data_IF_636340189790
#
_entry.id   IF_636340189790
#
_cell.length_a   1.000
_cell.length_b   1.000
_cell.length_c   1.000
_cell.angle_alpha   90.00
_cell.angle_beta   90.00
_cell.angle_gamma   90.00
#
_symmetry.space_group_name_H-M   'P 1'
#
loop_
_entity.id
_entity.type
_entity.pdbx_description
1 polymer ?
#
# COMPACT_ATOMS: atom_id res chain seq x y z
N UNK A 1 5.94 -20.02 -24.63
CA UNK A 1 5.36 -18.82 -25.58
C UNK A 1 4.85 -17.72 -25.01
N UNK A 2 6.36 -17.34 -25.70
CA UNK A 2 6.86 -15.80 -25.69
C UNK A 2 6.39 -14.92 -26.48
N UNK A 3 6.04 -13.62 -25.99
CA UNK A 3 4.65 -12.19 -26.70
C UNK A 3 6.30 -11.92 -27.05
N UNK A 4 6.68 -11.39 -27.82
CA UNK A 4 7.29 -10.38 -28.79
C UNK A 4 6.05 -9.58 -28.90
N UNK A 5 6.07 -8.45 -28.06
CA UNK A 5 5.39 -7.06 -28.33
C UNK A 5 6.54 -5.97 -28.73
N UNK A 6 5.69 -5.35 -29.65
CA UNK A 6 6.44 -4.51 -30.33
C UNK A 6 6.76 -2.83 -29.59
N UNK A 7 8.12 -2.53 -29.79
CA UNK A 7 8.97 -1.28 -29.04
C UNK A 7 7.42 -0.16 -29.37
N UNK A 8 7.14 -0.28 -28.18
CA UNK A 8 6.53 1.80 -27.89
C UNK A 8 7.71 2.67 -28.17
N UNK A 9 7.14 3.30 -29.26
CA UNK A 9 8.57 4.36 -29.57
C UNK A 9 7.49 5.59 -28.25
N UNK A 10 9.13 5.86 -27.47
CA UNK A 10 8.97 7.23 -26.88
C UNK A 10 9.50 8.31 -27.42
N UNK A 11 8.89 9.08 -27.78
CA UNK A 11 9.87 10.79 -27.75
C UNK A 11 10.50 11.08 -26.58
N UNK A 12 12.02 10.92 -27.24
CA UNK A 12 13.22 11.75 -26.39
C UNK A 12 13.65 12.72 -26.34
N UNK A 13 12.95 13.18 -25.83
CA UNK A 13 13.43 15.28 -25.86
C UNK A 13 14.70 15.35 -26.01
N UNK A 14 15.05 16.17 -26.92
CA UNK A 14 16.68 16.62 -26.99
C UNK A 14 17.08 17.63 -26.53
N UNK A 15 18.01 17.36 -25.45
CA UNK A 15 18.84 18.30 -25.10
C UNK A 15 20.21 18.48 -25.95
N UNK A 16 20.26 19.96 -26.19
CA UNK A 16 21.17 20.07 -27.22
C UNK A 16 22.97 20.31 -26.63
N UNK A 17 24.08 19.83 -27.48
CA UNK A 17 25.36 19.79 -26.70
C UNK A 17 25.87 21.15 -26.52
N UNK A 18 26.81 21.33 -25.62
CA UNK A 18 27.69 22.15 -25.13
C UNK A 18 29.04 21.35 -25.34
N UNK A 19 30.03 21.63 -26.02
CA UNK A 19 31.69 21.05 -25.71
C UNK A 19 32.28 21.40 -24.99
N UNK A 20 33.18 21.03 -24.09
CA UNK A 20 34.40 20.97 -24.20
C UNK A 20 35.15 20.17 -23.42
N UNK A 21 36.35 19.71 -24.08
CA UNK A 21 37.58 19.41 -23.37
C UNK A 21 38.72 19.34 -24.66
N UNK A 22 40.47 19.02 -23.59
CA UNK A 22 40.64 18.74 -22.52
C UNK A 22 42.59 19.32 -22.36
N UNK A 23 43.15 19.62 -21.64
CA UNK A 23 44.61 19.33 -21.29
C UNK A 23 44.72 18.73 -19.98
N UNK A 24 45.16 17.75 -19.47
CA UNK A 24 46.78 17.24 -19.75
C UNK A 24 47.53 17.90 -18.35
N UNK A 25 48.30 17.06 -17.04
CA UNK A 25 49.41 17.47 -16.91
C UNK A 25 49.30 16.33 -15.37
N UNK A 26 50.04 15.32 -15.42
CA UNK A 26 50.65 14.42 -14.80
C UNK A 26 51.79 14.68 -14.09
N UNK A 27 52.69 13.82 -12.74
CA UNK A 27 52.16 12.65 -11.97
C UNK A 27 53.02 12.74 -10.58
N UNK A 28 52.55 11.39 -9.84
CA UNK A 28 53.78 10.82 -9.04
C UNK A 28 53.61 11.16 -7.67
N UNK A 29 53.51 10.09 -7.05
CA UNK A 29 53.52 9.65 -5.59
C UNK A 29 52.66 8.74 -4.46
N UNK A 30 53.17 7.48 -4.30
CA UNK A 30 52.40 6.39 -4.07
C UNK A 30 52.92 6.58 -2.42
N UNK A 31 52.16 6.07 -1.44
CA UNK A 31 51.62 5.54 0.07
C UNK A 31 50.58 5.89 1.07
N UNK A 32 50.17 4.93 1.80
CA UNK A 32 49.91 4.13 1.96
C UNK A 32 49.09 2.62 2.19
N UNK A 33 48.55 1.80 1.96
CA UNK A 33 47.53 0.91 2.28
C UNK A 33 47.31 0.76 3.98
N UNK A 34 45.90 0.88 3.84
CA UNK A 34 45.33 0.88 5.43
C UNK A 34 44.96 -0.86 5.35
N UNK A 35 44.93 -1.09 6.26
CA UNK A 35 44.51 -3.18 6.78
C UNK A 35 43.10 -2.63 7.28
N UNK A 36 42.11 -3.51 7.07
CA UNK A 36 40.59 -3.77 7.25
C UNK A 36 40.76 -3.40 8.51
N UNK A 37 39.63 -2.13 9.20
CA UNK A 37 39.36 -1.85 10.37
C UNK A 37 37.61 -2.40 10.49
N UNK A 38 37.79 -3.03 11.58
CA UNK A 38 35.67 -3.49 11.40
C UNK A 38 35.00 -2.74 11.56
N UNK A 39 33.85 -2.93 10.05
CA UNK A 39 33.09 -1.85 9.69
C UNK A 39 31.71 -2.64 10.78
N UNK A 40 31.50 -2.11 12.04
CA UNK A 40 30.37 -1.60 12.20
C UNK A 40 29.06 -1.16 11.90
N UNK A 41 28.35 -2.08 11.58
CA UNK A 41 27.09 -1.12 11.07
C UNK A 41 26.36 0.01 11.86
N UNK A 42 26.21 1.30 12.10
CA UNK A 42 25.12 1.50 12.79
C UNK A 42 23.59 1.22 13.04
N UNK A 43 23.68 0.91 13.94
CA UNK A 43 22.83 0.75 14.65
C UNK A 43 21.54 2.00 14.70
N UNK A 44 21.32 2.15 13.91
CA UNK A 44 19.99 2.82 13.40
C UNK A 44 18.78 2.71 14.83
N UNK A 45 18.59 3.27 15.72
CA UNK A 45 17.67 2.74 16.01
C UNK A 45 16.56 3.77 15.37
N UNK A 46 15.59 3.25 14.83
CA UNK A 46 13.97 4.10 13.87
C UNK A 46 13.11 3.60 14.77
N UNK A 47 12.97 4.37 16.17
CA UNK A 47 12.19 4.98 17.26
C UNK A 47 11.10 5.80 16.27
N UNK A 48 10.42 5.47 15.16
CA UNK A 48 9.75 6.47 14.95
C UNK A 48 8.40 6.62 15.72
N UNK A 49 8.72 7.70 16.23
CA UNK A 49 7.73 8.56 16.77
C UNK A 49 6.48 8.20 16.18
N UNK A 50 5.30 8.04 16.38
CA UNK A 50 4.06 8.10 15.99
C UNK A 50 4.18 9.72 15.82
N UNK A 51 3.89 10.31 14.92
CA UNK A 51 3.67 11.41 14.46
C UNK A 51 2.22 11.86 14.69
N UNK A 52 1.67 12.53 15.97
CA UNK A 52 0.59 13.03 16.04
C UNK A 52 0.25 14.41 15.41
N UNK A 53 -0.71 13.77 14.35
CA UNK A 53 -1.24 15.51 13.70
C UNK A 53 -2.36 15.73 14.17
N UNK A 54 -2.11 17.21 15.36
CA UNK A 54 -3.53 17.23 15.50
C UNK A 54 -4.09 18.41 14.52
N UNK A 55 -5.08 18.59 14.33
CA UNK A 55 -5.94 19.36 13.50
C UNK A 55 -7.24 19.84 14.06
N UNK A 56 -7.62 20.98 14.09
CA UNK A 56 -8.35 21.23 14.50
C UNK A 56 -9.26 23.14 14.13
N UNK A 57 -10.28 23.21 13.60
CA UNK A 57 -11.38 23.30 14.91
C UNK A 57 -13.02 22.42 14.15
N UNK A 58 -13.67 21.92 15.07
CA UNK A 58 -14.84 21.97 14.62
C UNK A 58 -15.55 20.60 14.27
N UNK A 59 -14.69 19.35 14.60
CA UNK A 59 -15.41 18.32 13.82
C UNK A 59 -15.16 16.57 15.04
N UNK A 60 -15.59 15.91 14.64
CA UNK A 60 -15.42 14.72 14.94
C UNK A 60 -14.17 14.74 14.11
N UNK A 61 -13.66 13.55 15.49
CA UNK A 61 -12.00 13.98 15.07
C UNK A 61 -11.35 12.25 14.92
N UNK A 62 -10.87 12.03 13.53
CA UNK A 62 -10.85 10.87 13.23
C UNK A 62 -8.87 10.16 13.19
N UNK A 63 -9.23 9.51 13.99
CA UNK A 63 -7.62 8.87 14.09
C UNK A 63 -6.88 7.65 13.41
N UNK A 64 -6.17 7.74 12.54
CA UNK A 64 -5.55 6.65 11.94
C UNK A 64 -4.80 6.37 12.09
N UNK A 65 -4.50 4.89 12.77
CA UNK A 65 -3.27 4.45 12.88
C UNK A 65 -3.16 2.80 12.33
N UNK A 66 -2.25 2.38 12.46
CA UNK A 66 -1.78 0.98 12.25
C UNK A 66 -2.57 0.22 13.60
N UNK A 67 -3.30 -1.24 12.90
CA UNK A 67 -3.87 -2.04 13.27
C UNK A 67 -3.65 -2.64 14.49
N UNK A 68 -3.96 -3.17 15.33
CA UNK A 68 -3.15 -3.85 16.95
C UNK A 68 -4.19 -4.80 16.65
N UNK A 69 -3.39 -6.62 16.88
CA UNK A 69 -3.92 -7.60 16.87
C UNK A 69 -5.48 -7.65 17.37
N UNK A 70 -5.33 -6.93 18.75
CA UNK A 70 -6.48 -6.59 19.03
C UNK A 70 -7.60 -5.72 18.86
N UNK A 71 -7.20 -5.14 17.67
CA UNK A 71 -8.37 -4.49 16.93
C UNK A 71 -9.15 -5.64 16.05
N UNK A 72 -8.15 -6.56 15.38
CA UNK A 72 -8.61 -7.61 14.52
C UNK A 72 -9.92 -8.24 14.60
N UNK A 73 -10.46 -8.44 15.35
CA UNK A 73 -11.61 -9.23 16.07
C UNK A 73 -13.31 -8.25 15.49
N UNK A 74 -12.79 -6.82 16.00
CA UNK A 74 -13.58 -5.54 15.59
C UNK A 74 -13.76 -5.24 14.25
N UNK A 75 -12.63 -4.93 13.46
CA UNK A 75 -12.46 -4.73 11.92
C UNK A 75 -13.00 -5.69 11.48
N UNK A 76 -13.07 -7.18 11.53
CA UNK A 76 -13.60 -8.44 10.72
C UNK A 76 -14.65 -8.01 10.91
N UNK A 77 -15.59 -7.68 12.41
CA UNK A 77 -16.69 -7.53 12.44
C UNK A 77 -18.00 -6.40 11.74
N UNK A 78 -16.78 -5.49 11.68
CA UNK A 78 -17.20 -4.10 10.95
C UNK A 78 -17.10 -4.67 9.01
N UNK A 79 -16.50 -5.16 9.03
CA UNK A 79 -16.62 -5.76 7.66
C UNK A 79 -16.92 -6.89 6.94
N UNK A 80 -18.27 -7.68 8.03
CA UNK A 80 -18.72 -9.03 7.60
C UNK A 80 -19.82 -8.73 6.93
N UNK A 81 -20.62 -7.37 6.77
CA UNK A 81 -21.22 -7.33 5.80
C UNK A 81 -20.43 -7.12 4.28
N UNK A 82 -20.09 -6.55 4.13
CA UNK A 82 -18.87 -6.33 2.90
C UNK A 82 -18.38 -7.56 2.29
N UNK A 83 -17.80 -8.36 3.31
CA UNK A 83 -17.04 -9.50 2.70
C UNK A 83 -18.36 -11.14 2.62
N UNK A 84 -19.46 -10.78 3.47
CA UNK A 84 -20.71 -11.71 2.99
C UNK A 84 -21.09 -10.91 1.46
N UNK A 85 -21.81 -9.97 1.30
CA UNK A 85 -21.83 -9.38 -0.30
C UNK A 85 -20.89 -9.82 -1.00
N UNK A 86 -19.68 -9.34 -0.68
CA UNK A 86 -18.47 -9.92 -2.10
C UNK A 86 -18.25 -11.49 -2.68
N UNK A 87 -19.05 -12.70 -1.80
CA UNK A 87 -19.63 -13.71 -1.81
C UNK A 87 -18.49 -14.56 -1.82
N UNK A 88 -16.99 -13.97 -1.59
CA UNK A 88 -16.05 -14.41 -1.47
C UNK A 88 -15.26 -15.29 -0.31
N UNK A 89 -16.04 -16.58 -0.48
CA UNK A 89 -15.50 -17.64 0.67
C UNK A 89 -13.64 -18.08 0.39
N UNK A 90 -12.87 -17.89 1.23
CA UNK A 90 -11.52 -18.52 1.21
C UNK A 90 -11.51 -19.36 2.01
N UNK A 91 -10.50 -20.30 1.51
CA UNK A 91 -9.99 -21.17 2.76
C UNK A 91 -9.59 -20.45 4.41
N UNK A 92 -9.23 -19.01 4.27
CA UNK A 92 -9.19 -18.71 5.19
C UNK A 92 -10.29 -17.84 5.61
N UNK A 93 -10.72 -17.23 7.01
CA UNK A 93 -11.90 -16.65 7.37
C UNK A 93 -11.16 -15.30 7.53
N UNK A 94 -11.69 -13.93 7.35
CA UNK A 94 -11.67 -12.80 7.21
C UNK A 94 -10.37 -12.44 8.14
N UNK A 95 -10.74 -12.36 9.59
CA UNK A 95 -10.81 -12.43 10.80
C UNK A 95 -8.90 -13.18 10.81
N UNK A 96 -8.80 -14.20 10.26
CA UNK A 96 -7.46 -14.86 10.28
C UNK A 96 -6.71 -14.20 9.17
N UNK A 97 -7.18 -14.16 7.93
CA UNK A 97 -6.22 -13.40 7.36
C UNK A 97 -5.93 -11.91 7.47
N UNK A 98 -6.44 -10.87 8.14
CA UNK A 98 -6.58 -9.92 8.77
C UNK A 98 -5.26 -9.66 9.82
N UNK A 99 -5.08 -11.33 10.70
CA UNK A 99 -4.03 -11.07 11.51
C UNK A 99 -3.09 -11.82 10.69
N UNK A 100 -3.10 -12.34 10.09
CA UNK A 100 -1.93 -12.88 9.06
C UNK A 100 -1.05 -11.33 8.60
N UNK A 101 -1.89 -10.65 7.87
CA UNK A 101 -1.62 -9.61 6.89
C UNK A 101 -1.03 -8.41 7.98
N UNK A 102 -1.04 -8.41 9.70
CA UNK A 102 -0.71 -7.28 10.39
C UNK A 102 0.54 -8.15 10.62
N UNK A 103 1.37 -8.97 10.07
CA UNK A 103 2.21 -9.52 10.45
C UNK A 103 3.14 -9.36 9.41
N UNK A 104 2.34 -9.20 7.80
CA UNK A 104 3.12 -9.37 6.92
C UNK A 104 3.66 -8.00 6.35
N UNK A 105 5.42 -7.71 6.39
CA UNK A 105 5.97 -6.36 5.57
C UNK A 105 5.11 -5.51 4.56
N UNK A 106 4.56 -6.36 3.72
CA UNK A 106 4.10 -6.31 2.39
C UNK A 106 2.34 -5.83 2.54
N UNK A 107 2.17 -5.86 3.81
CA UNK A 107 1.02 -5.43 4.14
C UNK A 107 0.88 -4.20 5.01
N UNK A 108 -0.51 -3.29 5.20
CA UNK A 108 -0.46 -2.03 6.05
C UNK A 108 -2.18 -2.54 6.39
N UNK A 109 -2.32 -2.89 7.70
CA UNK A 109 -3.85 -2.43 7.96
C UNK A 109 -3.95 -1.48 9.25
N UNK A 110 -4.73 -0.63 8.39
CA UNK A 110 -4.94 0.53 9.40
C UNK A 110 -6.20 0.13 9.71
N UNK A 111 -6.48 1.25 10.76
CA UNK A 111 -7.99 1.81 11.33
C UNK A 111 -7.98 2.64 12.02
N UNK A 112 -9.53 3.60 11.71
CA UNK A 112 -10.01 4.43 11.74
C UNK A 112 -10.67 4.66 13.50
N UNK A 113 -10.53 5.77 14.37
CA UNK A 113 -10.78 5.67 15.73
C UNK A 113 -10.97 6.65 15.68
N UNK A 114 -12.40 6.65 16.76
CA UNK A 114 -12.97 8.28 17.17
C UNK A 114 -13.08 7.72 18.81
N UNK A 115 -13.05 8.40 19.76
CA UNK A 115 -13.12 8.16 21.21
C UNK A 115 -12.30 6.86 21.95
N UNK A 116 -11.77 5.77 21.05
CA UNK A 116 -11.25 4.72 21.32
C UNK A 116 -12.16 3.45 20.62
N UNK A 117 -13.40 4.28 19.90
CA UNK A 117 -13.99 2.81 19.34
C UNK A 117 -13.63 2.86 17.49
N UNK A 118 -13.08 2.09 16.74
CA UNK A 118 -12.79 1.49 15.56
C UNK A 118 -14.32 2.20 15.13
N UNK A 119 -14.38 2.39 13.78
CA UNK A 119 -15.09 3.83 13.18
C UNK A 119 -15.06 3.20 11.57
N UNK A 120 -13.95 2.31 10.97
CA UNK A 120 -13.78 2.29 10.29
C UNK A 120 -12.00 1.38 9.79
N UNK A 121 -11.82 0.85 8.58
CA UNK A 121 -10.67 -0.24 8.86
C UNK A 121 -9.88 0.09 7.13
N UNK A 122 -9.11 -0.01 7.05
CA UNK A 122 -8.39 -0.05 5.31
C UNK A 122 -7.50 -1.60 5.33
N UNK A 123 -7.07 -2.02 4.36
CA UNK A 123 -6.19 -3.15 4.09
C UNK A 123 -5.22 -2.63 2.67
N UNK A 124 -4.07 -1.93 2.76
CA UNK A 124 -2.70 -1.96 1.50
C UNK A 124 -1.67 -3.00 1.47
N UNK A 125 -2.33 -3.95 0.15
CA UNK A 125 -1.02 -5.19 0.28
C UNK A 125 -0.67 -4.47 -1.29
N UNK A 126 1.11 -4.82 -0.70
CA UNK A 126 2.35 -4.50 -1.74
C UNK A 126 2.63 -5.62 -2.30
N UNK A 127 2.61 -5.69 -4.09
CA UNK A 127 3.14 -6.58 -4.83
C UNK A 127 4.25 -6.19 -5.40
N UNK A 128 5.29 -6.61 -6.07
CA UNK A 128 6.70 -5.77 -6.90
C UNK A 128 5.98 -5.94 -8.05
N UNK A 129 5.94 -5.02 -9.25
CA UNK A 129 5.93 -4.75 -10.26
C UNK A 129 7.03 -4.66 -11.28
N UNK A 130 7.20 -5.51 -12.14
CA UNK A 130 8.61 -4.75 -12.62
C UNK A 130 7.82 -4.00 -14.34
N UNK A 131 6.73 -4.16 -14.67
CA UNK A 131 6.08 -2.98 -15.55
C UNK A 131 6.09 -1.84 -14.77
N UNK A 132 5.55 -1.63 -13.50
CA UNK A 132 5.36 -0.05 -12.55
C UNK A 132 6.77 0.44 -12.25
N UNK A 133 7.97 -0.50 -12.49
CA UNK A 133 9.15 0.03 -12.42
C UNK A 133 9.23 -0.02 -10.43
N UNK A 134 8.40 -1.05 -9.16
CA UNK A 134 8.70 -0.80 -8.57
C UNK A 134 7.80 -1.75 -7.71
N UNK A 135 7.09 -1.19 -6.24
CA UNK A 135 5.74 -1.64 -5.62
C UNK A 135 4.53 -1.12 -6.52
N UNK A 136 3.29 -2.17 -6.16
CA UNK A 136 2.06 -1.58 -6.70
C UNK A 136 1.25 -1.74 -5.69
N UNK A 137 0.77 -1.29 -4.63
CA UNK A 137 -0.63 -1.26 -3.61
C UNK A 137 -1.37 -1.50 -4.30
N UNK A 138 -2.40 -2.29 -3.47
CA UNK A 138 -3.57 -2.96 -3.69
C UNK A 138 -4.26 -2.58 -2.51
N UNK A 139 -5.58 -1.29 -2.84
CA UNK A 139 -6.53 -1.27 -1.70
C UNK A 139 -7.54 -2.47 -1.96
N UNK A 140 -7.52 -3.61 -0.71
CA UNK A 140 -8.20 -4.82 -0.89
C UNK A 140 -9.05 -5.02 -0.41
N UNK A 141 -9.37 -3.90 0.74
CA UNK A 141 -10.37 -3.62 2.05
C UNK A 141 -11.05 -2.27 2.33
N UNK A 142 -11.81 -1.60 2.39
CA UNK A 142 -12.18 -0.57 2.89
C UNK A 142 -13.20 -0.45 3.63
N UNK A 143 -13.64 -0.25 5.16
CA UNK A 143 -14.86 -0.22 5.16
C UNK A 143 -15.10 1.01 6.71
N UNK A 144 -16.71 1.33 6.51
CA UNK A 144 -16.78 2.53 7.34
C UNK A 144 -18.22 1.73 8.24
N UNK A 145 -17.83 2.28 9.79
CA UNK A 145 -19.05 1.85 10.58
C UNK A 145 -20.48 2.51 10.15
N UNK A 146 -21.85 2.34 9.34
CA UNK A 146 -23.06 2.97 8.54
C UNK A 146 -22.96 4.50 9.75
N UNK A 147 -22.76 4.17 11.08
CA UNK A 147 -23.34 5.18 12.24
C UNK A 147 -22.48 6.87 12.25
N UNK A 148 -21.00 6.29 11.51
CA UNK A 148 -20.17 7.33 11.28
C UNK A 148 -20.38 8.16 10.22
N UNK A 149 -19.61 9.43 10.00
CA UNK A 149 -19.42 10.13 8.31
C UNK A 149 -18.47 8.96 7.26
N UNK A 150 -19.17 8.12 6.41
CA UNK A 150 -18.39 7.67 5.32
C UNK A 150 -17.50 8.15 4.33
N UNK A 151 -17.92 9.65 4.16
CA UNK A 151 -16.92 10.82 3.40
C UNK A 151 -15.76 11.02 4.43
N UNK A 152 -15.72 11.49 5.43
CA UNK A 152 -14.70 11.97 6.38
C UNK A 152 -13.58 10.47 6.85
N UNK A 153 -14.10 9.42 6.71
CA UNK A 153 -13.10 8.28 7.94
C UNK A 153 -12.68 7.70 6.50
N UNK A 154 -13.42 7.48 4.98
CA UNK A 154 -12.79 7.19 4.19
C UNK A 154 -11.41 8.17 3.20
N UNK A 155 -11.61 9.26 3.38
CA UNK A 155 -10.54 10.83 3.15
C UNK A 155 -9.60 10.31 4.08
N UNK A 156 -9.95 10.24 5.47
CA UNK A 156 -8.43 9.82 7.00
C UNK A 156 -7.80 8.83 6.48
N UNK A 157 -8.59 7.48 5.92
CA UNK A 157 -8.34 6.33 5.52
C UNK A 157 -7.29 6.35 4.49
N UNK A 158 -7.53 7.12 3.53
CA UNK A 158 -6.69 7.50 2.33
C UNK A 158 -5.71 8.26 2.53
N UNK A 159 -5.74 9.18 2.86
CA UNK A 159 -4.62 9.81 3.23
C UNK A 159 -3.40 8.74 3.55
N UNK A 160 -3.30 8.24 4.89
CA UNK A 160 -2.77 7.43 5.39
C UNK A 160 -2.31 6.14 4.43
N UNK A 161 -2.65 5.69 3.98
CA UNK A 161 -2.94 4.72 3.02
C UNK A 161 -2.04 5.11 1.95
N UNK A 162 -2.48 6.15 1.28
CA UNK A 162 -1.25 7.08 0.32
C UNK A 162 -0.13 7.07 0.72
N UNK A 163 0.07 7.69 2.07
CA UNK A 163 1.21 8.04 2.88
C UNK A 163 1.91 6.60 3.09
N UNK A 164 1.34 6.02 3.88
CA UNK A 164 1.77 4.21 3.93
C UNK A 164 2.55 3.92 2.77
N UNK A 165 1.78 4.45 1.15
CA UNK A 165 2.28 3.33 0.28
C UNK A 165 3.38 4.23 -0.35
N UNK A 166 3.62 5.76 -0.33
CA UNK A 166 4.93 6.57 -0.54
C UNK A 166 5.94 6.06 -0.13
N UNK A 167 5.48 5.86 1.76
CA UNK A 167 6.81 5.41 2.34
C UNK A 167 7.45 4.32 1.80
N UNK A 168 6.49 2.95 1.54
CA UNK A 168 7.12 2.01 0.86
C UNK A 168 7.61 1.55 -0.50
N UNK A 169 8.02 3.08 -1.27
CA UNK A 169 8.27 3.12 -2.19
C UNK A 169 6.90 2.30 -3.25
N UNK A 170 5.78 2.84 -3.10
CA UNK A 170 4.74 2.23 -4.77
C UNK A 170 4.75 3.46 -5.01
N UNK A 171 4.93 2.78 -6.84
CA UNK A 171 4.74 3.61 -7.42
C UNK A 171 3.32 4.14 -8.05
N UNK A 172 2.38 3.33 -7.74
CA UNK A 172 0.95 2.96 -7.89
C UNK A 172 0.36 2.46 -6.76
N UNK A 173 -1.31 2.99 -6.47
CA UNK A 173 -2.26 2.28 -5.88
C UNK A 173 -3.14 2.23 -6.76
N UNK A 174 -3.60 0.87 -6.62
CA UNK A 174 -4.95 0.31 -7.40
C UNK A 174 -6.08 -0.26 -6.40
N UNK A 175 -7.19 0.08 -6.77
CA UNK A 175 -8.40 -0.57 -6.15
C UNK A 175 -9.32 -1.46 -6.93
N UNK A 176 -10.08 -2.35 -6.55
CA UNK A 176 -11.28 -2.41 -7.27
C UNK A 176 -12.50 -1.73 -7.87
N UNK A 177 -12.45 -1.06 -8.67
CA UNK A 177 -13.76 -0.35 -8.91
C UNK A 177 -15.15 -0.85 -8.33
N UNK A 178 -15.54 0.05 -7.11
CA UNK A 178 -16.84 -0.28 -6.72
C UNK A 178 -18.06 -0.33 -7.92
N UNK A 179 -18.93 -0.89 -7.19
CA UNK A 179 -20.32 -0.84 -8.29
C UNK A 179 -21.27 0.75 -7.56
N UNK A 180 -21.28 0.94 -6.63
CA UNK A 180 -21.49 2.30 -5.64
C UNK A 180 -21.45 3.58 -6.31
N UNK A 181 -21.98 4.07 -7.63
CA UNK A 181 -21.09 5.23 -7.57
C UNK A 181 -20.95 6.37 -6.61
N UNK A 182 -21.66 6.53 -5.52
CA UNK A 182 -21.12 7.19 -3.97
C UNK A 182 -19.96 6.78 -3.77
N UNK A 183 -19.03 5.63 -3.49
CA UNK A 183 -18.16 5.33 -3.68
C UNK A 183 -16.96 5.26 -4.46
N UNK A 184 -17.65 5.30 -5.93
CA UNK A 184 -16.94 5.79 -6.81
C UNK A 184 -16.53 7.40 -6.82
N UNK A 185 -17.44 7.89 -6.79
CA UNK A 185 -17.16 9.06 -6.30
C UNK A 185 -15.86 9.82 -5.37
N UNK A 186 -16.24 9.05 -3.75
CA UNK A 186 -14.84 9.05 -2.97
C UNK A 186 -13.52 8.78 -3.47
N UNK A 187 -13.04 7.86 -4.48
CA UNK A 187 -12.20 7.45 -4.77
C UNK A 187 -11.92 8.39 -5.83
N UNK A 188 -12.36 8.93 -7.00
CA UNK A 188 -12.22 9.53 -7.96
C UNK A 188 -11.67 11.22 -6.88
N UNK A 189 -12.70 11.67 -5.93
CA UNK A 189 -12.14 12.87 -4.75
C UNK A 189 -10.47 12.51 -4.61
N UNK A 190 -10.12 11.59 -4.23
CA UNK A 190 -8.78 10.70 -3.63
C UNK A 190 -7.69 10.67 -5.20
N UNK A 191 -8.08 11.07 -5.98
CA UNK A 191 -7.42 10.95 -7.46
C UNK A 191 -7.25 9.40 -8.13
N UNK A 192 -7.94 8.50 -7.45
CA UNK A 192 -8.32 7.57 -8.30
C UNK A 192 -8.80 7.73 -9.71
N UNK A 193 -8.59 6.74 -10.60
CA UNK A 193 -9.19 7.09 -11.89
C UNK A 193 -9.09 5.34 -12.80
N UNK A 194 -9.86 5.35 -13.75
CA UNK A 194 -10.26 4.20 -14.23
C UNK A 194 -8.90 3.61 -14.96
N UNK A 195 -8.30 2.69 -14.71
CA UNK A 195 -6.89 2.12 -14.83
C UNK A 195 -7.18 0.19 -15.69
N UNK A 196 -7.35 0.71 -17.16
CA UNK A 196 -7.18 -0.26 -17.50
C UNK A 196 -8.37 -1.79 -17.53
N UNK A 197 -8.05 -3.00 -18.13
CA UNK A 197 -9.28 -3.67 -17.74
C UNK A 197 -8.55 -5.35 -17.17
N UNK A 198 -9.15 -5.94 -16.22
CA UNK A 198 -9.03 -6.81 -15.07
C UNK A 198 -9.00 -8.07 -15.94
N UNK A 199 -8.10 -9.12 -15.97
CA UNK A 199 -8.53 -10.37 -16.84
C UNK A 199 -8.55 -11.37 -15.47
N UNK A 200 -9.49 -11.96 -15.04
CA UNK A 200 -9.93 -12.53 -13.71
C UNK A 200 -9.53 -14.07 -14.10
N UNK A 201 -8.86 -15.33 -13.76
CA UNK A 201 -9.45 -16.68 -13.45
C UNK A 201 -9.37 -17.22 -12.25
N UNK A 202 -10.68 -17.52 -11.79
CA UNK A 202 -10.34 -18.56 -9.96
C UNK A 202 -9.45 -19.57 -10.78
N UNK A 203 -8.79 -19.73 -9.13
CA UNK A 203 -8.03 -21.13 -8.71
C UNK A 203 -8.66 -21.74 -7.29
N UNK A 204 -8.30 -22.92 -7.56
CA UNK A 204 -8.79 -23.54 -6.20
C UNK A 204 -7.64 -24.11 -5.79
N UNK A 205 -7.60 -23.34 -4.41
CA UNK A 205 -6.42 -23.98 -3.05
C UNK A 205 -6.25 -25.18 -3.43
N UNK A 206 -4.55 -25.77 -3.41
CA UNK A 206 -4.36 -27.29 -3.50
C UNK A 206 -4.54 -27.38 -1.78
N UNK A 207 -5.67 -28.84 -1.75
CA UNK A 207 -5.75 -29.37 -0.49
C UNK A 207 -7.30 -28.75 0.13
N UNK A 208 -8.16 -27.99 -0.66
CA UNK A 208 -9.81 -27.52 -0.48
C UNK A 208 -10.48 -29.10 -1.12
N UNK A 209 -10.32 -29.65 -1.94
CA UNK A 209 -10.85 -30.54 -2.13
C UNK A 209 -10.83 -32.13 -1.36
N UNK A 210 -12.25 -32.04 -0.38
CA UNK A 210 -12.33 -33.86 -0.47
C UNK A 210 -12.24 -33.45 1.34
N UNK A 211 -12.72 -33.28 2.51
CA UNK A 211 -13.10 -34.16 3.48
C UNK A 211 -14.92 -34.46 3.75
N UNK A 212 -15.41 -35.13 2.84
CA UNK A 212 -16.84 -34.96 3.07
C UNK A 212 -17.05 -36.43 2.67
N UNK A 213 -17.43 -37.07 3.89
CA UNK A 213 -18.01 -38.37 5.01
C UNK A 213 -17.14 -39.73 4.07
#
# INVERSE_FOLDING_TARGET
MIWAGEPIAIPVRATRRGHERPTLASPCGPRPVRQPGHHQPPSGDCTGSATLIEVRPGGVEYQVRAARITDIDRLAALGQASVTAAGRSGALGGADLLRQLTYLPHASVLVAEVRREIVGGAVLVLRPSVVAGGYVGTVDFLVVAPEHDPERVTDALMEELLRSASNKGCSAVETTQPDDPADLARLERNGFAPAGTLLRRPVSAAGSASRRA
#
